data_IF_869911490947
#
_entry.id   IF_869911490947
#
_cell.length_a   1.000
_cell.length_b   1.000
_cell.length_c   1.000
_cell.angle_alpha   90.00
_cell.angle_beta   90.00
_cell.angle_gamma   90.00
#
_symmetry.space_group_name_H-M   'P 1'
#
loop_
_entity.id
_entity.type
_entity.pdbx_description
1 polymer ?
#
# COMPACT_ATOMS: atom_id res chain seq x y z
N UNK A 1 -0.65 -1.65 -10.64
CA UNK A 1 0.33 -1.08 -9.47
C UNK A 1 -0.98 -0.21 -8.31
N UNK A 2 -1.18 -1.38 -7.07
CA UNK A 2 -2.59 -1.02 -6.67
C UNK A 2 -2.26 0.63 -6.21
N UNK A 3 -2.70 1.95 -7.25
CA UNK A 3 -3.03 2.74 -5.74
C UNK A 3 -3.12 2.76 -4.35
N UNK A 4 -2.23 3.30 -3.37
CA UNK A 4 -2.40 3.57 -2.46
C UNK A 4 -3.75 4.90 -2.29
N UNK A 5 -4.41 4.43 -2.23
CA UNK A 5 -5.88 5.25 -1.59
C UNK A 5 -5.52 5.76 -0.17
N UNK A 6 -4.17 6.72 -0.40
CA UNK A 6 -3.99 7.45 0.75
C UNK A 6 -5.15 8.71 0.88
N UNK A 7 -6.19 8.21 2.07
CA UNK A 7 -6.61 9.90 2.70
C UNK A 7 -6.36 11.05 2.06
N UNK A 8 -6.12 11.64 1.18
CA UNK A 8 -5.73 13.02 0.63
C UNK A 8 -6.96 13.67 1.17
N UNK A 9 -8.00 13.35 1.48
CA UNK A 9 -9.46 13.98 1.96
C UNK A 9 -9.16 15.07 3.70
N UNK A 10 -7.60 14.99 4.11
CA UNK A 10 -7.84 15.54 5.62
C UNK A 10 -6.86 16.53 5.10
N UNK A 11 -6.37 17.28 4.36
CA UNK A 11 -5.37 18.45 3.82
C UNK A 11 -6.21 19.72 3.79
N UNK A 12 -7.56 19.55 3.04
CA UNK A 12 -8.00 20.50 2.81
C UNK A 12 -8.55 21.57 3.87
N UNK A 13 -9.04 21.30 5.04
CA UNK A 13 -9.28 21.68 6.31
C UNK A 13 -8.87 22.61 7.17
N UNK A 14 -7.39 22.39 6.74
CA UNK A 14 -6.67 23.19 8.27
C UNK A 14 -5.94 24.07 7.86
N UNK A 15 -6.05 25.11 6.45
CA UNK A 15 -4.75 25.43 5.49
C UNK A 15 -5.36 27.10 6.08
N UNK A 16 -6.28 27.20 6.45
CA UNK A 16 -7.33 28.58 6.60
C UNK A 16 -6.37 29.45 7.87
N UNK A 17 -6.30 28.46 8.63
CA UNK A 17 -5.62 29.36 9.98
C UNK A 17 -3.86 30.16 10.23
N UNK A 18 -3.07 29.05 9.10
CA UNK A 18 -1.90 29.52 9.75
C UNK A 18 -1.45 30.19 8.07
N UNK A 19 -2.39 31.41 7.17
CA UNK A 19 -2.21 31.78 6.75
C UNK A 19 -1.92 33.20 6.92
N UNK A 20 -2.12 33.39 8.46
CA UNK A 20 -2.22 34.58 9.04
C UNK A 20 -0.76 34.75 9.45
N UNK A 21 0.04 33.89 10.40
CA UNK A 21 1.45 33.57 11.04
C UNK A 21 2.26 34.20 10.36
N UNK A 22 2.94 35.38 10.69
CA UNK A 22 4.11 36.08 10.19
C UNK A 22 5.44 34.63 10.33
N UNK A 23 5.59 34.61 9.25
CA UNK A 23 7.21 33.45 8.91
C UNK A 23 8.39 34.02 9.67
N UNK A 24 9.05 34.18 10.50
CA UNK A 24 10.03 34.80 11.32
C UNK A 24 11.43 34.22 9.67
N UNK A 25 11.66 35.08 9.35
CA UNK A 25 13.39 35.19 9.01
C UNK A 25 14.16 34.16 9.18
N UNK A 26 14.56 33.63 8.49
CA UNK A 26 15.99 32.32 9.41
C UNK A 26 16.91 33.43 10.62
N UNK A 27 17.53 34.17 10.25
CA UNK A 27 18.48 34.66 10.93
C UNK A 27 17.50 34.99 12.39
N UNK A 28 16.10 35.61 12.05
CA UNK A 28 15.68 36.17 13.63
C UNK A 28 15.20 34.60 14.63
N UNK A 29 15.01 33.54 13.40
CA UNK A 29 14.26 31.91 13.94
C UNK A 29 15.46 31.60 14.95
N UNK A 30 16.52 31.72 14.20
CA UNK A 30 17.91 31.19 14.55
C UNK A 30 18.09 31.74 16.06
N UNK A 31 17.84 33.20 16.13
CA UNK A 31 18.00 33.99 17.42
C UNK A 31 17.40 33.42 18.39
N UNK A 32 16.17 33.66 18.12
CA UNK A 32 15.29 33.09 19.00
C UNK A 32 15.42 31.86 19.73
N UNK A 33 15.69 30.62 19.13
CA UNK A 33 16.36 29.55 19.15
C UNK A 33 17.28 29.84 20.29
N UNK A 34 18.78 30.44 20.18
CA UNK A 34 19.27 30.54 20.97
C UNK A 34 19.51 31.17 22.13
N UNK A 35 18.54 32.86 22.20
CA UNK A 35 17.81 33.42 23.68
C UNK A 35 17.36 31.97 24.17
N UNK A 36 16.54 31.40 23.41
CA UNK A 36 15.17 30.41 24.25
C UNK A 36 16.49 29.03 24.91
N UNK A 37 17.32 28.91 24.69
CA UNK A 37 18.28 28.01 25.02
C UNK A 37 18.72 28.42 26.09
N UNK A 38 19.78 29.72 26.25
CA UNK A 38 20.30 30.72 27.01
C UNK A 38 19.54 30.29 28.91
N UNK A 39 18.07 30.37 28.59
CA UNK A 39 16.81 30.84 29.43
C UNK A 39 16.63 28.93 29.82
N UNK A 40 16.88 28.32 29.24
CA UNK A 40 16.82 27.26 29.56
C UNK A 40 17.87 26.23 29.93
N UNK A 41 19.25 26.96 29.73
CA UNK A 41 20.26 26.44 30.44
C UNK A 41 20.33 27.18 31.86
N UNK A 42 19.65 28.10 32.78
CA UNK A 42 19.74 28.68 33.83
C UNK A 42 18.61 27.48 34.96
N UNK A 43 19.07 27.10 35.80
CA UNK A 43 18.98 25.89 37.06
C UNK A 43 17.55 26.29 37.18
N UNK A 44 17.67 27.97 37.64
CA UNK A 44 16.20 28.15 38.55
C UNK A 44 15.14 28.45 37.46
N UNK A 45 15.79 28.61 35.74
CA UNK A 45 14.30 28.79 34.74
C UNK A 45 14.16 27.46 34.67
N UNK A 46 14.81 26.22 34.10
CA UNK A 46 14.88 25.36 33.84
C UNK A 46 13.89 24.81 34.36
N UNK A 47 13.31 25.05 35.72
CA UNK A 47 12.17 24.22 36.76
C UNK A 47 10.42 24.34 36.29
N UNK A 48 10.50 25.41 35.08
CA UNK A 48 9.41 26.43 34.93
C UNK A 48 8.86 25.65 33.09
N UNK A 49 7.36 25.29 33.67
CA UNK A 49 6.92 24.99 32.57
C UNK A 49 7.00 25.81 30.84
N UNK A 50 7.17 27.42 31.60
CA UNK A 50 6.91 28.23 30.28
C UNK A 50 8.65 28.55 29.86
N UNK A 51 9.57 28.10 30.35
CA UNK A 51 10.59 27.89 29.52
C UNK A 51 10.55 26.99 28.44
N UNK A 52 10.52 25.55 28.69
CA UNK A 52 10.33 24.87 28.10
C UNK A 52 9.18 25.20 26.88
N UNK A 53 8.41 25.74 26.93
CA UNK A 53 7.59 25.70 25.93
C UNK A 53 7.65 26.88 25.06
N UNK A 54 8.28 27.73 25.54
CA UNK A 54 8.93 29.04 24.95
C UNK A 54 10.44 28.24 23.82
N UNK A 55 11.07 27.78 24.53
CA UNK A 55 11.92 27.04 23.91
C UNK A 55 11.94 25.67 22.48
N UNK A 56 10.30 25.04 22.77
CA UNK A 56 9.58 24.24 22.07
C UNK A 56 9.31 25.29 20.82
N UNK A 57 8.35 26.68 21.19
CA UNK A 57 8.00 27.44 20.42
C UNK A 57 8.93 28.04 19.74
N UNK A 58 10.30 28.10 19.35
CA UNK A 58 11.38 28.70 19.08
C UNK A 58 11.41 27.93 18.06
N UNK A 59 12.12 26.53 18.65
CA UNK A 59 12.18 25.53 17.59
C UNK A 59 11.30 25.02 16.28
N UNK A 60 9.45 25.54 16.28
CA UNK A 60 8.58 25.42 15.61
C UNK A 60 8.63 27.08 15.26
N UNK A 61 9.04 27.98 15.23
CA UNK A 61 9.39 28.66 14.15
C UNK A 61 10.76 28.56 13.10
N UNK A 62 11.70 27.80 13.74
CA UNK A 62 12.68 27.21 13.28
C UNK A 62 12.64 26.70 12.03
N UNK A 63 11.61 25.13 12.36
CA UNK A 63 11.75 24.47 11.15
C UNK A 63 10.06 25.30 10.36
N UNK A 64 9.39 26.15 10.25
CA UNK A 64 8.65 27.11 9.60
C UNK A 64 9.65 28.11 8.47
N UNK A 65 10.63 28.93 9.16
CA UNK A 65 11.46 29.83 8.37
C UNK A 65 11.83 29.52 7.13
N UNK A 66 12.70 28.47 7.36
CA UNK A 66 13.12 27.65 5.19
C UNK A 66 11.73 27.42 4.80
N UNK A 67 10.52 27.17 4.81
CA UNK A 67 9.75 27.27 4.15
C UNK A 67 8.99 28.60 3.59
N UNK A 68 9.40 29.29 4.18
CA UNK A 68 8.93 30.77 3.62
C UNK A 68 7.12 31.43 4.03
N UNK A 69 6.51 32.23 3.08
CA UNK A 69 5.37 32.51 3.29
C UNK A 69 4.36 31.39 2.29
N UNK A 70 4.87 30.40 1.77
CA UNK A 70 3.66 29.76 1.62
C UNK A 70 2.99 28.68 2.06
N UNK A 71 1.85 28.33 1.53
CA UNK A 71 0.67 27.57 1.98
C UNK A 71 0.63 26.41 1.08
N UNK A 72 0.05 25.13 1.79
CA UNK A 72 -0.42 23.83 0.42
C UNK A 72 -1.33 24.13 -0.17
N UNK A 73 -2.31 24.38 -1.41
CA UNK A 73 -3.63 24.94 -1.60
C UNK A 73 -3.53 26.16 -2.71
N UNK A 74 -2.36 26.72 -1.83
CA UNK A 74 -2.52 28.47 -2.69
C UNK A 74 -2.01 28.51 -3.84
N UNK A 75 -2.80 29.02 -4.78
CA UNK A 75 -2.49 29.63 -6.00
C UNK A 75 -1.54 30.12 -6.09
N UNK A 76 -0.84 30.02 -7.36
CA UNK A 76 0.75 30.58 -7.92
C UNK A 76 0.31 32.11 -7.97
N UNK A 77 -1.00 32.84 -8.14
CA UNK A 77 -0.89 34.38 -8.00
C UNK A 77 -1.27 34.79 -7.01
N UNK A 78 -1.74 33.80 -6.05
CA UNK A 78 -2.20 34.32 -4.15
C UNK A 78 -0.47 34.30 -3.53
N UNK A 79 0.31 33.46 -3.81
CA UNK A 79 2.17 33.29 -3.61
C UNK A 79 2.81 34.03 -4.11
N UNK A 80 2.42 34.63 -5.17
CA UNK A 80 2.74 35.70 -5.91
C UNK A 80 3.56 36.76 -5.18
N UNK A 81 2.28 37.50 -4.47
CA UNK A 81 2.12 38.50 -3.63
C UNK A 81 2.66 38.13 -2.15
N UNK A 82 2.84 37.11 -1.08
CA UNK A 82 3.17 36.78 0.02
C UNK A 82 5.01 36.61 -0.74
N UNK A 83 5.20 36.18 -1.39
CA UNK A 83 6.46 35.91 -1.87
C UNK A 83 7.04 36.79 -2.71
N UNK A 84 6.21 38.06 -3.10
CA UNK A 84 7.18 39.20 -3.84
C UNK A 84 8.79 39.46 -3.59
N UNK A 85 9.40 39.05 -2.42
CA UNK A 85 10.76 39.56 -2.23
C UNK A 85 11.31 38.38 -2.29
N UNK A 86 10.78 37.08 -2.54
CA UNK A 86 11.78 36.12 -2.32
C UNK A 86 11.77 35.82 -4.09
N UNK A 87 13.72 35.63 -4.21
CA UNK A 87 13.76 35.14 -5.50
C UNK A 87 13.47 34.14 -6.12
N UNK A 88 13.36 33.48 -7.16
CA UNK A 88 13.26 32.44 -7.64
C UNK A 88 14.50 32.02 -8.32
N UNK A 89 14.90 30.92 -8.36
CA UNK A 89 16.15 30.95 -9.23
C UNK A 89 15.75 29.92 -10.14
N UNK A 90 15.29 28.87 -10.38
CA UNK A 90 15.03 27.70 -10.94
C UNK A 90 13.42 27.77 -11.40
N UNK A 91 12.41 27.80 -12.36
CA UNK A 91 11.24 27.23 -13.14
C UNK A 91 11.31 26.28 -13.69
N UNK A 92 10.81 24.97 -13.23
CA UNK A 92 10.95 23.24 -14.54
C UNK A 92 9.85 22.88 -14.38
N UNK A 93 9.83 22.32 -15.36
CA UNK A 93 8.75 21.16 -15.99
C UNK A 93 9.19 19.55 -14.71
N UNK A 94 8.66 19.11 -14.12
CA UNK A 94 8.51 18.35 -13.69
C UNK A 94 7.91 16.97 -13.68
N UNK A 95 7.92 15.65 -13.74
CA UNK A 95 6.96 14.60 -13.52
C UNK A 95 7.21 13.92 -12.23
N UNK A 96 6.51 13.72 -11.75
CA UNK A 96 6.00 13.00 -10.21
C UNK A 96 5.01 12.01 -10.26
N UNK A 97 5.20 10.91 -9.84
CA UNK A 97 4.64 9.47 -10.09
C UNK A 97 3.48 9.54 -11.32
N UNK A 98 3.72 9.98 -12.32
CA UNK A 98 3.11 10.27 -13.59
C UNK A 98 2.67 11.70 -14.04
N UNK A 99 2.21 12.59 -12.68
CA UNK A 99 1.27 13.94 -13.09
C UNK A 99 3.12 14.73 -13.48
N UNK A 100 2.33 15.63 -14.21
CA UNK A 100 3.40 17.19 -14.29
C UNK A 100 2.68 17.68 -13.25
N UNK A 101 3.95 18.55 -12.94
CA UNK A 101 4.24 19.42 -11.89
C UNK A 101 5.05 20.92 -12.42
N UNK A 102 4.49 22.07 -12.15
CA UNK A 102 5.56 23.14 -12.27
C UNK A 102 6.71 23.46 -10.77
N UNK A 103 7.71 23.22 -11.13
CA UNK A 103 9.07 23.53 -10.02
C UNK A 103 9.30 24.57 -9.79
N UNK A 104 9.08 25.30 -8.39
CA UNK A 104 10.04 26.55 -8.83
C UNK A 104 10.49 26.49 -7.18
N UNK A 105 12.52 27.05 -7.68
CA UNK A 105 13.32 26.86 -6.42
C UNK A 105 13.15 28.18 -6.05
N UNK A 106 13.55 28.26 -4.79
CA UNK A 106 14.08 29.03 -3.99
C UNK A 106 15.39 28.77 -2.94
N UNK A 107 15.87 29.69 -2.19
CA UNK A 107 16.65 29.57 -1.14
C UNK A 107 17.03 28.23 -0.71
N UNK A 108 15.72 27.90 0.08
CA UNK A 108 15.69 26.71 1.30
C UNK A 108 14.71 26.11 1.17
N UNK A 109 13.75 26.47 -0.19
CA UNK A 109 12.57 25.49 -0.43
C UNK A 109 12.51 25.06 -1.94
N UNK A 110 11.60 24.59 -2.54
CA UNK A 110 11.39 23.91 -3.77
C UNK A 110 9.58 24.04 -3.68
N UNK A 111 9.29 24.48 -4.21
CA UNK A 111 7.52 24.51 -4.89
C UNK A 111 6.98 23.72 -5.43
N UNK A 112 6.25 23.16 -6.12
CA UNK A 112 5.84 22.67 -6.83
C UNK A 112 4.07 22.72 -6.94
N UNK A 113 4.17 23.06 -8.22
CA UNK A 113 2.47 23.70 -8.80
C UNK A 113 1.60 22.50 -9.30
N UNK A 114 0.96 22.04 -9.03
CA UNK A 114 -0.14 21.13 -9.64
C UNK A 114 -0.64 21.84 -10.82
N UNK A 115 -0.83 20.56 -12.03
CA UNK A 115 -1.66 21.23 -13.30
C UNK A 115 -2.64 22.36 -12.97
N UNK A 116 -3.52 22.48 -12.31
CA UNK A 116 -4.00 23.40 -12.37
C UNK A 116 -3.60 24.97 -11.30
N UNK A 117 -2.47 25.51 -11.29
CA UNK A 117 -1.45 26.06 -10.61
C UNK A 117 -1.38 26.36 -9.18
N UNK A 118 -2.24 25.02 -8.37
CA UNK A 118 -1.89 25.20 -6.90
C UNK A 118 -1.15 25.01 -6.17
N UNK A 119 -0.20 24.98 -5.39
CA UNK A 119 1.01 24.54 -4.35
C UNK A 119 0.37 23.39 -3.80
N UNK A 120 0.66 21.84 -4.63
CA UNK A 120 0.67 20.90 -3.79
C UNK A 120 1.57 20.21 -2.87
N UNK A 121 3.42 20.55 -3.14
CA UNK A 121 4.14 19.85 -2.36
C UNK A 121 5.30 21.11 -2.12
N UNK A 122 5.72 20.90 -0.60
CA UNK A 122 6.55 22.07 -0.41
C UNK A 122 7.80 21.54 0.20
N UNK A 123 9.38 21.05 -0.32
CA UNK A 123 10.18 20.60 -0.10
C UNK A 123 11.18 21.48 -0.04
N UNK A 124 11.66 21.46 1.49
CA UNK A 124 12.35 22.14 2.50
C UNK A 124 13.61 21.53 2.38
N UNK A 125 14.99 22.11 1.19
CA UNK A 125 16.23 21.54 0.36
C UNK A 125 17.26 22.07 1.63
N UNK A 126 16.92 23.18 2.45
CA UNK A 126 17.96 23.51 3.44
C UNK A 126 17.23 24.09 4.94
N UNK A 127 17.16 23.26 5.61
CA UNK A 127 16.65 23.24 6.56
C UNK A 127 17.69 23.69 7.89
N UNK A 128 16.87 24.91 8.87
CA UNK A 128 17.85 25.28 9.89
C UNK A 128 18.80 24.77 10.94
N UNK A 129 17.80 23.61 11.22
CA UNK A 129 18.17 22.43 11.84
C UNK A 129 17.70 21.33 11.24
N UNK A 130 18.53 20.04 11.43
CA UNK A 130 18.42 18.73 9.94
C UNK A 130 17.33 17.85 11.26
N UNK A 131 17.43 18.35 12.83
CA UNK A 131 16.38 17.56 14.34
C UNK A 131 15.70 18.37 14.36
N UNK A 132 15.01 19.82 14.07
CA UNK A 132 14.33 20.84 14.54
C UNK A 132 13.12 20.13 15.17
N UNK A 133 12.13 19.07 14.43
CA UNK A 133 11.17 18.85 15.22
C UNK A 133 11.42 17.86 16.27
N UNK A 134 12.65 17.28 16.16
CA UNK A 134 12.75 16.15 17.57
C UNK A 134 13.60 17.22 18.75
N UNK A 135 14.25 18.20 18.57
CA UNK A 135 14.11 19.17 19.57
C UNK A 135 13.26 20.15 20.48
N UNK A 136 11.95 20.46 19.32
CA UNK A 136 10.48 20.68 19.64
C UNK A 136 10.42 19.70 20.40
N UNK A 137 9.94 18.72 20.48
CA UNK A 137 9.27 17.58 21.20
C UNK A 137 10.13 17.24 22.01
N UNK A 138 11.39 17.26 22.49
CA UNK A 138 11.82 17.46 23.53
C UNK A 138 12.12 18.35 24.26
N UNK A 139 11.50 19.84 24.00
CA UNK A 139 11.73 20.99 24.89
C UNK A 139 10.13 20.53 25.33
N UNK A 140 8.90 20.19 24.24
CA UNK A 140 7.48 19.93 25.48
C UNK A 140 7.86 18.52 26.09
N UNK A 141 8.68 17.23 26.02
CA UNK A 141 8.40 16.63 26.76
C UNK A 141 8.88 17.30 28.55
N UNK A 142 10.16 18.22 27.96
CA UNK A 142 10.57 18.34 29.44
C UNK A 142 9.47 19.49 30.10
N UNK A 143 8.78 20.61 29.35
CA UNK A 143 7.60 21.17 29.69
C UNK A 143 6.81 20.26 30.38
N UNK A 144 6.16 19.20 29.91
CA UNK A 144 5.54 18.47 30.24
C UNK A 144 6.19 17.59 31.91
N UNK A 145 7.59 17.46 32.48
CA UNK A 145 8.05 17.14 33.54
C UNK A 145 7.49 18.64 34.46
N UNK A 146 7.90 19.55 33.95
CA UNK A 146 7.98 20.25 34.88
C UNK A 146 6.39 20.69 35.04
N UNK A 147 5.26 20.40 34.43
CA UNK A 147 3.73 20.52 34.23
C UNK A 147 2.87 20.27 35.87
N UNK A 148 3.82 19.88 37.08
CA UNK A 148 3.23 18.73 37.65
C UNK A 148 1.90 19.34 38.26
N UNK A 149 1.21 20.80 38.46
CA UNK A 149 -0.29 21.00 38.18
C UNK A 149 -0.83 20.82 37.25
N UNK A 150 -0.57 20.17 36.01
CA UNK A 150 -1.16 19.74 34.47
C UNK A 150 -2.19 21.37 34.30
N UNK A 151 -1.50 22.41 34.34
CA UNK A 151 -2.15 23.77 34.13
C UNK A 151 -1.81 24.06 32.59
N UNK A 152 -0.56 23.59 31.69
CA UNK A 152 -0.96 23.50 30.51
C UNK A 152 -0.60 22.43 29.73
N UNK A 153 -1.24 21.13 30.35
CA UNK A 153 -1.52 19.86 29.52
C UNK A 153 -2.55 20.06 28.72
N UNK A 154 -3.27 21.20 28.09
CA UNK A 154 -4.00 21.06 27.03
C UNK A 154 -2.94 21.38 25.67
N UNK A 155 -2.31 22.71 25.98
CA UNK A 155 -0.93 23.41 25.41
C UNK A 155 0.05 22.81 24.73
N UNK A 156 -0.06 21.90 25.69
CA UNK A 156 1.15 20.60 25.51
C UNK A 156 0.86 19.29 24.46
N UNK A 157 -0.60 19.09 24.64
CA UNK A 157 -1.19 18.22 23.79
C UNK A 157 -1.44 18.55 22.04
N UNK A 158 -1.45 19.75 22.17
CA UNK A 158 -1.62 20.84 20.78
C UNK A 158 -0.43 20.68 20.45
N UNK A 159 0.98 21.45 20.89
CA UNK A 159 1.97 21.22 20.11
C UNK A 159 2.46 19.70 20.05
N UNK A 160 2.30 19.15 20.80
CA UNK A 160 2.78 17.66 20.36
C UNK A 160 2.35 16.69 19.50
N UNK A 161 0.53 17.16 19.08
CA UNK A 161 0.23 16.74 17.94
C UNK A 161 0.43 18.03 16.58
N UNK A 162 0.86 18.97 16.92
CA UNK A 162 0.98 19.57 15.98
C UNK A 162 2.68 19.50 14.94
N UNK A 163 3.64 18.71 15.75
CA UNK A 163 4.80 17.98 15.68
C UNK A 163 4.84 16.71 14.62
N UNK A 164 3.62 16.39 15.27
CA UNK A 164 3.21 14.78 14.67
C UNK A 164 2.57 15.05 13.21
N UNK A 165 1.17 15.92 13.02
CA UNK A 165 1.11 16.40 12.04
C UNK A 165 2.16 16.71 11.30
N UNK A 166 2.93 17.78 11.62
CA UNK A 166 4.23 18.38 10.78
C UNK A 166 5.60 16.88 9.66
N UNK A 167 5.39 16.07 11.00
CA UNK A 167 6.42 15.00 10.80
C UNK A 167 5.70 14.03 9.36
N UNK A 168 4.11 14.03 10.03
CA UNK A 168 3.49 13.50 9.00
C UNK A 168 3.39 14.45 7.37
N UNK A 169 2.92 15.64 7.11
CA UNK A 169 2.99 16.71 6.00
C UNK A 169 4.91 16.24 5.45
N UNK A 170 5.65 15.95 6.48
CA UNK A 170 6.91 16.14 5.95
C UNK A 170 7.26 14.47 4.97
N UNK A 171 6.69 13.12 5.44
CA UNK A 171 6.26 12.30 5.29
C UNK A 171 5.85 12.24 4.05
N UNK A 172 4.74 13.00 3.60
CA UNK A 172 3.57 12.67 2.69
C UNK A 172 4.95 13.40 1.52
N UNK A 173 5.71 14.29 2.11
CA UNK A 173 6.18 15.48 0.64
C UNK A 173 7.55 13.99 0.62
N UNK A 174 7.95 13.18 0.94
CA UNK A 174 9.11 12.71 0.54
C UNK A 174 8.42 11.66 -0.34
N UNK A 175 7.45 10.62 0.04
CA UNK A 175 6.60 9.95 -0.57
C UNK A 175 6.06 10.15 -2.00
N UNK A 176 5.76 11.38 -2.11
CA UNK A 176 5.54 11.88 -3.55
C UNK A 176 6.61 12.45 -4.40
N UNK A 177 7.44 12.49 -3.43
CA UNK A 177 9.14 12.78 -4.42
C UNK A 177 10.06 11.25 -4.42
N UNK A 178 9.45 10.47 -3.96
CA UNK A 178 9.78 9.00 -4.38
C UNK A 178 11.32 8.96 -3.46
N UNK A 179 10.98 9.65 -2.11
CA UNK A 179 12.43 9.85 -1.20
C UNK A 179 12.07 8.64 -0.68
N UNK A 180 11.36 7.56 -0.45
CA UNK A 180 10.67 6.56 0.34
C UNK A 180 11.46 6.19 1.69
N UNK A 181 12.85 6.32 1.61
CA UNK A 181 13.84 5.99 2.92
C UNK A 181 13.32 7.47 4.10
N UNK A 182 13.60 8.40 3.84
CA UNK A 182 13.06 9.55 3.83
C UNK A 182 11.95 9.39 4.80
N UNK A 183 10.79 8.91 3.62
CA UNK A 183 9.03 8.81 4.47
C UNK A 183 9.23 8.15 5.51
N UNK A 184 9.96 6.92 5.53
CA UNK A 184 9.61 5.97 6.20
C UNK A 184 10.20 6.32 7.52
N UNK A 185 11.13 7.26 7.68
CA UNK A 185 11.50 7.97 8.89
C UNK A 185 10.73 8.76 9.57
N UNK A 186 10.07 9.66 8.89
CA UNK A 186 9.21 10.68 9.39
C UNK A 186 7.88 10.16 9.32
N UNK A 187 7.79 9.30 8.74
CA UNK A 187 6.21 8.35 9.28
C UNK A 187 6.13 7.95 10.50
N UNK A 188 7.50 6.91 10.71
CA UNK A 188 7.77 6.52 12.13
C UNK A 188 8.00 7.74 13.06
N UNK A 189 9.10 8.94 12.78
CA UNK A 189 8.57 10.14 13.63
C UNK A 189 7.63 10.50 14.36
N UNK A 190 6.66 10.54 13.23
CA UNK A 190 5.53 11.20 13.60
C UNK A 190 4.53 10.31 14.77
N UNK A 191 4.28 8.88 14.41
CA UNK A 191 4.00 7.96 15.03
C UNK A 191 4.47 7.55 16.73
N UNK A 192 5.92 8.17 16.72
CA UNK A 192 6.59 8.10 17.92
C UNK A 192 6.08 9.59 18.97
N UNK A 193 6.02 10.76 17.56
CA UNK A 193 5.79 12.16 18.34
C UNK A 193 4.35 12.01 18.90
N UNK A 194 3.18 11.49 18.46
CA UNK A 194 1.95 10.98 18.82
C UNK A 194 2.00 10.46 19.84
N UNK A 195 2.45 9.48 20.13
CA UNK A 195 2.99 8.40 21.64
C UNK A 195 3.36 8.98 22.60
N UNK A 196 4.09 10.55 22.47
CA UNK A 196 4.76 10.97 23.73
C UNK A 196 3.30 11.90 24.45
N UNK A 197 3.80 12.04 25.73
CA UNK A 197 3.22 12.37 26.41
C UNK A 197 3.19 13.94 26.89
N UNK A 198 1.90 14.54 27.32
CA UNK A 198 0.67 14.20 27.29
C UNK A 198 -0.26 13.88 26.11
N UNK A 199 0.31 13.96 24.88
CA UNK A 199 -0.51 13.51 24.07
C UNK A 199 -1.70 12.28 23.56
N UNK A 200 -0.30 11.31 24.09
CA UNK A 200 -0.18 9.65 24.17
C UNK A 200 -1.01 8.93 23.37
N UNK A 201 -1.46 9.46 22.12
CA UNK A 201 -1.70 8.65 20.76
C UNK A 201 -1.12 8.00 20.28
N UNK A 202 -1.96 6.45 19.86
CA UNK A 202 -1.34 5.28 19.01
C UNK A 202 -1.97 5.75 17.70
N UNK A 203 -0.48 5.92 16.87
CA UNK A 203 -0.60 5.95 15.45
C UNK A 203 -0.08 5.36 14.65
N UNK A 204 -1.60 4.21 14.42
CA UNK A 204 -0.60 2.79 14.02
C UNK A 204 -0.87 2.75 12.28
N UNK A 205 -1.68 3.99 11.41
CA UNK A 205 -1.71 4.24 10.80
C UNK A 205 -0.12 4.93 9.96
N UNK A 206 0.42 5.69 10.51
CA UNK A 206 1.83 6.59 10.32
C UNK A 206 3.26 5.15 10.51
N UNK A 207 2.53 4.38 11.90
CA UNK A 207 3.23 3.25 11.95
C UNK A 207 3.67 1.89 10.92
N UNK A 208 2.72 2.18 10.17
CA UNK A 208 2.09 1.22 8.98
C UNK A 208 2.58 1.52 7.99
N UNK A 209 2.22 3.26 7.70
CA UNK A 209 2.89 3.93 6.33
C UNK A 209 4.66 4.07 6.48
N UNK A 210 4.94 4.24 7.60
CA UNK A 210 6.31 4.27 7.77
C UNK A 210 7.21 2.73 7.57
N UNK A 211 6.57 1.50 7.84
CA UNK A 211 6.72 -0.29 7.34
C UNK A 211 6.72 -0.05 5.48
N UNK A 212 5.82 0.59 5.03
CA UNK A 212 5.19 0.46 4.17
C UNK A 212 6.55 1.12 3.15
N UNK A 213 6.53 2.64 3.37
CA UNK A 213 7.24 3.19 2.87
C UNK A 213 8.66 2.94 2.86
N UNK A 214 9.44 1.54 4.13
CA UNK A 214 10.22 0.89 3.85
C UNK A 214 10.80 -0.01 2.89
N UNK A 215 9.41 -0.92 3.07
CA UNK A 215 9.02 -1.97 1.88
C UNK A 215 9.20 -0.99 0.20
N UNK A 216 8.72 -0.06 -0.06
CA UNK A 216 8.66 0.61 -1.54
C UNK A 216 10.03 1.13 -2.06
N UNK A 217 10.87 1.57 -1.10
CA UNK A 217 12.35 1.64 -0.86
C UNK A 217 13.24 0.67 -1.76
N UNK A 218 12.75 -0.59 -1.77
CA UNK A 218 12.88 -2.05 -1.99
C UNK A 218 14.05 -1.77 -3.26
N UNK A 219 13.36 -1.73 -4.24
CA UNK A 219 13.16 -1.34 -6.12
C UNK A 219 14.46 -0.68 -5.93
N UNK A 220 14.72 0.12 -5.29
CA UNK A 220 15.36 1.68 -5.84
C UNK A 220 16.85 1.77 -4.70
N UNK A 221 17.02 0.35 -3.81
CA UNK A 221 17.97 0.37 -2.83
C UNK A 221 19.01 -0.43 -3.46
N UNK A 222 20.36 0.48 -3.61
CA UNK A 222 21.59 -0.65 -4.14
C UNK A 222 21.75 -1.70 -2.93
N UNK A 223 21.91 -2.54 -3.34
CA UNK A 223 22.02 -4.39 -2.82
C UNK A 223 22.60 -3.91 -1.41
N UNK A 224 24.06 -3.48 -1.44
CA UNK A 224 24.46 -3.16 0.07
C UNK A 224 23.66 -2.57 1.07
N UNK A 225 22.37 -1.49 0.48
CA UNK A 225 21.51 -1.23 1.82
C UNK A 225 20.35 -2.17 1.87
N UNK A 226 20.21 -2.97 0.90
CA UNK A 226 19.01 -3.82 1.07
C UNK A 226 18.79 -4.74 2.53
N UNK A 227 19.77 -5.16 3.19
CA UNK A 227 19.26 -5.76 4.22
C UNK A 227 19.15 -4.91 5.31
N UNK A 228 19.22 -3.99 5.28
CA UNK A 228 18.92 -3.04 6.13
C UNK A 228 17.75 -2.13 6.47
N UNK A 229 17.04 -1.96 5.04
CA UNK A 229 15.66 -1.61 4.56
C UNK A 229 14.96 -2.71 5.13
N UNK A 230 15.23 -3.87 4.64
CA UNK A 230 14.12 -4.80 5.13
C UNK A 230 13.97 -5.30 6.57
N UNK A 231 14.84 -5.33 6.94
CA UNK A 231 15.19 -5.10 8.65
C UNK A 231 14.67 -4.24 9.38
N UNK A 232 14.43 -3.08 8.62
CA UNK A 232 13.93 -1.47 8.96
C UNK A 232 11.95 -2.00 8.87
N UNK A 233 11.75 -2.42 7.55
CA UNK A 233 10.19 -2.65 7.21
C UNK A 233 9.99 -3.67 8.09
N UNK A 234 10.14 -4.92 8.36
CA UNK A 234 10.42 -5.94 8.91
C UNK A 234 10.25 -5.97 10.80
N UNK A 235 10.84 -5.15 10.97
CA UNK A 235 10.49 -4.35 12.43
C UNK A 235 9.41 -3.59 12.69
N UNK A 236 9.23 -3.01 11.89
CA UNK A 236 7.64 -1.80 11.56
C UNK A 236 6.30 -2.34 11.50
N UNK A 237 6.76 -3.27 10.21
CA UNK A 237 5.51 -3.91 10.24
C UNK A 237 5.06 -5.19 11.35
N UNK A 238 6.39 -6.14 11.91
CA UNK A 238 6.22 -6.58 13.29
C UNK A 238 5.26 -5.67 14.37
N UNK A 239 5.56 -4.37 14.87
CA UNK A 239 5.29 -3.62 15.63
C UNK A 239 3.93 -3.33 15.37
N UNK A 240 3.70 -3.34 14.07
CA UNK A 240 1.84 -2.54 13.90
C UNK A 240 1.53 -4.10 13.95
N UNK A 241 1.95 -5.51 13.87
CA UNK A 241 1.18 -6.66 14.23
C UNK A 241 0.85 -6.77 15.74
N UNK A 242 2.19 -6.47 16.28
CA UNK A 242 2.11 -6.65 18.24
C UNK A 242 1.17 -5.48 18.30
N UNK A 243 0.57 -4.53 17.72
CA UNK A 243 0.00 -3.49 18.30
C UNK A 243 -2.07 -3.74 17.98
N UNK A 244 -2.09 -5.48 17.21
CA UNK A 244 -3.55 -5.37 16.51
C UNK A 244 -3.52 -4.53 15.04
N UNK A 245 -2.96 -4.05 14.21
CA UNK A 245 -2.91 -3.69 13.43
C UNK A 245 -2.38 -4.13 11.98
N UNK A 246 -3.58 -4.79 11.28
CA UNK A 246 -2.95 -5.75 10.42
C UNK A 246 -2.75 -4.82 8.87
N UNK A 247 -3.72 -3.49 8.95
CA UNK A 247 -4.19 -3.19 7.59
C UNK A 247 -5.53 -4.09 7.02
N UNK A 248 -6.13 -3.55 5.69
CA UNK A 248 -6.93 -4.08 4.83
C UNK A 248 -6.67 -6.16 4.82
N UNK A 249 -7.43 -6.61 5.19
CA UNK A 249 -7.59 -8.59 4.74
C UNK A 249 -6.04 -8.97 5.12
N UNK A 250 -4.83 -8.44 6.23
CA UNK A 250 -3.92 -9.18 6.59
C UNK A 250 -2.60 -8.35 5.71
N UNK A 251 -2.82 -7.43 5.15
CA UNK A 251 -1.83 -6.84 4.15
C UNK A 251 -0.01 -7.22 4.92
N UNK A 252 -0.50 -6.55 6.47
CA UNK A 252 1.00 -6.68 6.96
C UNK A 252 1.82 -8.22 7.38
N UNK A 253 0.44 -9.03 7.08
CA UNK A 253 1.05 -10.32 7.10
C UNK A 253 1.74 -10.76 6.19
N UNK A 254 1.68 -10.33 4.35
CA UNK A 254 1.13 -11.03 3.28
C UNK A 254 2.89 -9.92 2.85
N UNK A 255 3.35 -8.95 3.49
CA UNK A 255 4.50 -7.94 3.43
C UNK A 255 5.53 -8.83 4.26
N UNK A 256 5.08 -9.44 5.52
CA UNK A 256 6.21 -9.84 6.41
C UNK A 256 6.29 -10.84 5.64
N UNK A 257 5.51 -11.98 4.77
CA UNK A 257 6.00 -13.06 4.40
C UNK A 257 7.03 -12.80 2.97
N UNK A 258 6.88 -11.87 2.56
CA UNK A 258 7.76 -11.21 1.21
C UNK A 258 9.06 -10.96 1.40
N UNK A 259 9.13 -9.69 2.81
CA UNK A 259 10.54 -9.95 3.32
C UNK A 259 11.13 -11.07 3.65
N UNK A 260 10.57 -11.89 4.33
CA UNK A 260 10.94 -13.36 4.60
C UNK A 260 11.39 -14.14 3.15
N UNK A 261 11.24 -14.05 2.65
CA UNK A 261 11.28 -14.21 1.30
C UNK A 261 13.18 -13.93 0.58
N UNK A 262 12.85 -12.06 0.56
CA UNK A 262 13.94 -11.91 0.32
C UNK A 262 15.01 -11.94 1.07
N UNK A 263 14.94 -12.77 2.60
CA UNK A 263 15.96 -13.03 2.88
C UNK A 263 16.36 -14.30 3.34
N UNK A 264 15.56 -15.17 2.07
CA UNK A 264 15.49 -16.61 2.20
C UNK A 264 15.48 -17.11 3.16
N UNK A 265 14.17 -17.20 3.99
CA UNK A 265 13.56 -16.98 5.35
C UNK A 265 12.53 -18.04 4.98
N UNK A 266 12.31 -19.27 4.67
CA UNK A 266 11.02 -19.60 4.25
C UNK A 266 10.65 -20.22 5.45
N UNK A 267 11.01 -20.53 6.67
CA UNK A 267 10.32 -20.71 8.02
C UNK A 267 9.57 -18.96 8.42
N UNK A 268 10.17 -17.83 8.71
CA UNK A 268 9.35 -17.19 8.36
C UNK A 268 8.49 -17.09 7.98
N UNK A 269 8.57 -16.75 6.44
CA UNK A 269 7.78 -16.77 5.38
C UNK A 269 6.45 -17.48 5.54
N UNK A 270 6.29 -18.93 5.98
CA UNK A 270 5.66 -19.66 6.36
C UNK A 270 4.70 -19.73 7.67
N UNK A 271 5.40 -18.67 8.44
CA UNK A 271 4.91 -18.54 10.02
C UNK A 271 4.07 -17.28 10.20
N UNK A 272 4.18 -16.15 9.22
CA UNK A 272 3.84 -15.00 8.90
C UNK A 272 2.44 -15.73 8.22
N UNK A 273 1.93 -16.25 6.71
CA UNK A 273 1.35 -16.03 6.19
C UNK A 273 0.45 -17.32 7.03
N UNK A 274 0.65 -18.27 7.97
CA UNK A 274 -0.06 -18.95 8.66
C UNK A 274 -0.91 -17.99 9.93
N UNK A 275 -0.06 -16.81 10.40
CA UNK A 275 -0.37 -16.45 11.15
C UNK A 275 -1.50 -15.57 10.53
N UNK A 276 -1.54 -14.77 9.46
CA UNK A 276 -2.45 -14.11 8.56
C UNK A 276 -3.29 -14.84 8.15
N UNK A 277 -3.07 -16.26 7.83
CA UNK A 277 -4.20 -16.99 7.52
C UNK A 277 -5.31 -17.87 8.71
N UNK A 278 -5.09 -17.47 9.76
CA UNK A 278 -5.98 -17.67 11.24
C UNK A 278 -6.74 -16.41 11.25
N UNK A 279 -6.04 -15.19 11.09
CA UNK A 279 -6.68 -14.12 11.04
C UNK A 279 -7.86 -13.47 10.52
N UNK A 280 -7.32 -13.69 9.20
CA UNK A 280 -7.94 -13.11 7.66
C UNK A 280 -7.97 -14.80 6.72
N UNK A 281 -8.76 -15.37 6.83
CA UNK A 281 -8.89 -16.56 6.19
C UNK A 281 -9.79 -16.09 4.72
N UNK A 282 -10.18 -14.99 4.55
CA UNK A 282 -10.77 -14.95 3.08
C UNK A 282 -9.44 -13.58 2.88
N UNK A 283 -8.35 -13.48 2.78
CA UNK A 283 -7.43 -12.74 2.45
C UNK A 283 -6.48 -13.54 1.40
N UNK A 284 -6.86 -13.26 0.03
CA UNK A 284 -6.64 -13.76 -1.56
C UNK A 284 -5.20 -14.18 -1.49
N UNK A 285 -4.35 -13.07 -1.07
CA UNK A 285 -2.82 -12.73 -1.37
C UNK A 285 -2.15 -14.28 -0.33
N UNK A 286 -2.47 -13.96 0.70
CA UNK A 286 -1.97 -15.65 1.98
C UNK A 286 -2.24 -16.42 1.80
N UNK A 287 -3.44 -16.43 0.99
CA UNK A 287 -4.01 -17.80 0.21
C UNK A 287 -3.34 -18.15 -0.58
N UNK A 288 -3.44 -17.63 -1.82
CA UNK A 288 -2.05 -17.54 -2.47
C UNK A 288 -0.84 -18.27 -2.44
N UNK A 289 -0.29 -17.43 -1.43
CA UNK A 289 0.47 -17.80 -1.00
C UNK A 289 1.21 -18.96 -0.26
N UNK A 290 0.46 -19.34 0.51
CA UNK A 290 0.52 -20.85 1.20
C UNK A 290 0.29 -21.61 0.22
N UNK A 291 -0.86 -21.98 -0.39
CA UNK A 291 -0.95 -22.49 -1.50
C UNK A 291 0.08 -23.15 -2.51
N UNK A 292 0.67 -21.89 -3.16
CA UNK A 292 1.86 -21.92 -3.55
C UNK A 292 3.10 -22.39 -2.95
N UNK A 293 3.26 -22.53 -1.50
CA UNK A 293 4.27 -22.29 -0.47
C UNK A 293 4.08 -24.41 -0.36
N UNK A 294 3.28 -24.44 -0.16
CA UNK A 294 2.58 -25.94 0.49
C UNK A 294 3.01 -27.16 -1.19
N UNK A 295 2.41 -26.01 -2.27
CA UNK A 295 2.59 -26.89 -3.50
C UNK A 295 3.86 -27.09 -4.44
N UNK A 296 4.64 -26.11 -3.92
CA UNK A 296 5.72 -26.04 -4.69
C UNK A 296 7.52 -26.13 -3.92
N UNK A 297 7.18 -26.46 -2.59
CA UNK A 297 8.41 -26.45 -1.94
C UNK A 297 8.79 -28.02 -0.97
N UNK A 298 7.73 -28.72 -1.43
CA UNK A 298 7.67 -30.24 -0.57
C UNK A 298 6.81 -29.63 0.35
N UNK A 299 6.31 -28.63 0.61
CA UNK A 299 5.46 -28.53 2.15
C UNK A 299 4.55 -29.71 1.95
N UNK A 300 4.28 -29.69 3.81
CA UNK A 300 2.96 -30.46 3.81
C UNK A 300 1.96 -30.14 3.38
N UNK A 301 1.93 -30.90 2.47
CA UNK A 301 0.13 -30.26 1.56
C UNK A 301 -1.29 -30.87 2.99
N UNK A 302 -0.53 -31.46 4.06
CA UNK A 302 -1.84 -32.32 5.25
C UNK A 302 -2.03 -31.09 5.73
N UNK A 303 -0.97 -30.03 6.05
CA UNK A 303 -0.86 -28.96 7.04
C UNK A 303 -1.54 -27.86 6.33
N UNK A 304 -2.05 -27.36 4.68
CA UNK A 304 -2.95 -26.56 4.36
C UNK A 304 -4.14 -27.35 4.56
N UNK A 305 -4.16 -28.77 4.50
CA UNK A 305 -5.81 -29.25 4.52
C UNK A 305 -6.35 -28.96 6.05
N UNK A 306 -5.45 -29.28 6.75
CA UNK A 306 -5.75 -28.74 8.09
C UNK A 306 -6.23 -27.07 9.03
N UNK A 307 -5.47 -26.17 7.99
CA UNK A 307 -5.62 -24.65 8.13
C UNK A 307 -6.87 -24.30 7.37
N UNK A 308 -7.23 -25.04 6.64
CA UNK A 308 -8.70 -24.91 5.70
C UNK A 308 -9.78 -25.44 6.18
N UNK A 309 -9.60 -26.71 6.76
CA UNK A 309 -10.82 -27.45 7.55
C UNK A 309 -10.86 -26.84 9.19
N UNK A 310 -9.82 -26.38 9.50
CA UNK A 310 -10.26 -25.45 11.26
C UNK A 310 -10.76 -24.00 10.57
N UNK A 311 -10.37 -23.40 9.50
CA UNK A 311 -10.96 -22.36 9.08
C UNK A 311 -12.59 -22.93 8.91
N UNK A 312 -13.01 -23.61 8.06
CA UNK A 312 -14.42 -23.84 7.57
C UNK A 312 -15.72 -24.25 8.77
N UNK A 313 -14.58 -24.51 10.31
CA UNK A 313 -15.42 -25.01 11.23
C UNK A 313 -15.76 -23.84 12.01
N UNK A 314 -15.20 -22.55 11.82
CA UNK A 314 -15.44 -21.23 12.03
C UNK A 314 -15.94 -20.38 11.06
N UNK A 315 -16.21 -20.90 10.20
CA UNK A 315 -16.54 -19.93 8.72
C UNK A 315 -17.06 -20.78 7.84
N UNK A 316 -18.11 -21.83 8.37
CA UNK A 316 -18.64 -22.58 7.46
C UNK A 316 -19.04 -21.91 5.99
N UNK A 317 -19.49 -20.86 5.71
CA UNK A 317 -20.33 -20.03 4.91
C UNK A 317 -19.34 -18.69 4.19
N UNK A 318 -18.00 -19.11 4.38
CA UNK A 318 -17.22 -18.35 3.67
C UNK A 318 -16.54 -19.11 2.57
N UNK A 319 -16.89 -18.73 1.30
CA UNK A 319 -16.61 -18.90 0.18
C UNK A 319 -15.69 -19.21 -0.56
N UNK A 320 -14.23 -18.19 -0.40
CA UNK A 320 -13.32 -18.21 -0.54
C UNK A 320 -11.96 -19.69 0.33
N UNK A 321 -12.61 -20.06 1.66
CA UNK A 321 -12.22 -21.86 1.92
C UNK A 321 -12.35 -22.76 1.00
N UNK A 322 -13.38 -22.69 0.64
CA UNK A 322 -13.52 -23.58 -0.96
C UNK A 322 -13.06 -23.30 -1.99
N UNK A 323 -12.97 -22.31 -2.72
CA UNK A 323 -12.35 -21.70 -3.40
C UNK A 323 -10.58 -22.49 -3.33
N UNK A 324 -9.94 -22.03 -2.62
CA UNK A 324 -8.52 -22.35 -1.89
C UNK A 324 -8.51 -23.90 -1.43
N UNK A 325 -9.44 -24.44 -1.20
CA UNK A 325 -9.66 -26.39 -1.45
C UNK A 325 -9.77 -26.77 -2.83
N UNK A 326 -10.55 -26.25 -3.96
CA UNK A 326 -10.52 -26.64 -4.84
C UNK A 326 -9.20 -26.25 -6.03
N UNK A 327 -8.29 -25.09 -5.42
CA UNK A 327 -7.54 -24.92 -6.12
C UNK A 327 -5.94 -25.65 -5.77
N UNK A 328 -6.49 -25.63 -4.23
CA UNK A 328 -4.80 -27.08 -4.06
C UNK A 328 -5.47 -28.44 -4.58
N UNK A 329 -6.41 -29.19 -4.04
CA UNK A 329 -6.97 -30.15 -5.10
C UNK A 329 -6.78 -30.33 -6.26
N UNK A 330 -6.99 -29.22 -7.18
CA UNK A 330 -6.50 -29.97 -8.80
C UNK A 330 -5.02 -29.81 -8.98
N UNK A 331 -4.50 -28.72 -8.13
CA UNK A 331 -2.99 -29.04 -8.67
C UNK A 331 -2.55 -30.13 -7.99
N UNK A 332 -3.24 -31.05 -7.09
CA UNK A 332 -2.70 -32.58 -6.29
C UNK A 332 -3.15 -33.34 -7.46
N UNK A 333 -3.87 -33.28 -8.74
CA UNK A 333 -4.31 -34.13 -9.38
C UNK A 333 -6.25 -34.73 -9.04
N UNK A 334 -6.53 -34.05 -7.60
CA UNK A 334 -7.94 -34.29 -6.83
C UNK A 334 -8.43 -33.89 -7.82
N UNK A 335 -8.96 -33.62 -9.11
CA UNK A 335 -10.02 -33.33 -9.93
C UNK A 335 -11.59 -32.79 -9.92
N UNK A 336 -12.04 -34.38 -9.24
CA UNK A 336 -13.17 -33.94 -8.66
C UNK A 336 -13.82 -33.69 -7.82
N UNK A 337 -12.97 -33.83 -7.54
CA UNK A 337 -12.97 -32.99 -5.19
C UNK A 337 -12.55 -31.64 -5.78
N UNK A 338 -11.58 -31.08 -6.48
CA UNK A 338 -11.20 -29.93 -6.89
C UNK A 338 -12.64 -29.40 -7.21
N UNK A 339 -13.00 -29.58 -8.28
CA UNK A 339 -14.92 -29.41 -9.37
C UNK A 339 -14.97 -28.77 -7.92
N UNK A 340 -15.83 -30.22 -7.21
CA UNK A 340 -16.68 -29.93 -6.22
C UNK A 340 -16.45 -29.15 -5.23
N UNK A 341 -15.27 -28.77 -4.68
CA UNK A 341 -15.30 -27.54 -3.83
C UNK A 341 -15.09 -26.27 -4.87
N UNK A 342 -15.05 -26.43 -5.69
CA UNK A 342 -15.16 -24.21 -6.58
C UNK A 342 -16.73 -24.25 -6.73
N UNK A 343 -17.65 -25.31 -7.38
CA UNK A 343 -19.06 -25.90 -7.30
C UNK A 343 -19.46 -24.96 -6.10
N UNK A 344 -18.94 -26.02 -4.97
CA UNK A 344 -19.53 -25.08 -3.48
C UNK A 344 -19.50 -24.05 -2.61
N UNK A 345 -18.00 -23.33 -3.22
CA UNK A 345 -17.50 -22.12 -3.49
C UNK A 345 -18.92 -20.96 -4.11
N UNK A 346 -19.21 -21.45 -5.37
CA UNK A 346 -20.42 -20.72 -6.16
C UNK A 346 -21.84 -20.71 -5.65
N UNK A 347 -21.93 -21.66 -4.95
CA UNK A 347 -23.42 -22.76 -4.22
C UNK A 347 -23.35 -21.26 -2.95
N UNK A 348 -22.33 -21.43 -2.19
CA UNK A 348 -22.38 -20.60 -0.98
C UNK A 348 -22.16 -19.17 -1.11
N UNK A 349 -21.59 -18.40 -2.17
CA UNK A 349 -21.65 -17.21 -2.70
C UNK A 349 -21.92 -17.08 -3.79
N UNK A 350 -23.03 -16.53 -4.78
CA UNK A 350 -22.82 -16.47 -6.14
C UNK A 350 -22.63 -15.55 -6.80
N UNK A 351 -22.12 -14.58 -5.78
CA UNK A 351 -21.69 -13.23 -6.50
C UNK A 351 -19.73 -13.11 -6.05
N UNK A 352 -19.27 -13.91 -5.34
CA UNK A 352 -18.09 -14.42 -5.62
C UNK A 352 -17.50 -15.24 -6.60
N UNK A 353 -16.62 -14.48 -7.62
CA UNK A 353 -16.16 -15.26 -8.88
C UNK A 353 -15.39 -15.94 -9.08
N UNK A 354 -14.64 -15.75 -8.01
CA UNK A 354 -13.59 -17.14 -7.74
C UNK A 354 -14.00 -18.71 -7.44
N UNK A 355 -15.10 -18.86 -7.22
CA UNK A 355 -16.01 -19.86 -8.23
C UNK A 355 -15.97 -20.72 -9.01
N UNK A 356 -16.29 -19.58 -10.02
CA UNK A 356 -16.61 -19.67 -11.54
C UNK A 356 -15.12 -19.86 -12.62
N UNK A 357 -13.99 -19.09 -11.54
CA UNK A 357 -12.92 -18.74 -12.27
C UNK A 357 -12.28 -20.11 -12.17
N UNK A 358 -12.18 -20.37 -10.84
CA UNK A 358 -11.71 -21.85 -10.86
C UNK A 358 -11.97 -23.06 -11.84
N UNK A 359 -13.56 -23.33 -11.72
CA UNK A 359 -14.12 -24.38 -12.88
C UNK A 359 -13.43 -24.07 -13.98
N UNK A 360 -13.32 -22.59 -14.64
CA UNK A 360 -13.70 -22.03 -15.64
C UNK A 360 -11.84 -22.05 -16.59
N UNK A 361 -10.90 -22.01 -15.07
CA UNK A 361 -9.64 -22.36 -15.43
C UNK A 361 -9.11 -23.42 -15.86
N UNK A 362 -9.68 -24.40 -14.71
CA UNK A 362 -9.64 -26.05 -15.23
C UNK A 362 -10.20 -26.43 -16.47
N UNK A 363 -10.95 -26.33 -17.14
CA UNK A 363 -11.19 -26.35 -18.20
C UNK A 363 -10.48 -25.95 -19.68
N UNK A 364 -10.15 -24.60 -19.58
CA UNK A 364 -9.26 -24.19 -20.30
C UNK A 364 -7.88 -24.84 -20.00
N UNK A 365 -7.56 -24.51 -19.55
CA UNK A 365 -5.86 -25.17 -19.47
C UNK A 365 -5.76 -26.67 -19.57
N UNK A 366 -7.28 -27.55 -19.65
CA UNK A 366 -7.31 -28.77 -20.12
C UNK A 366 -7.44 -29.13 -21.69
N UNK A 367 -8.00 -28.23 -21.77
CA UNK A 367 -7.90 -28.19 -23.34
C UNK A 367 -6.65 -27.83 -23.66
N UNK A 368 -6.12 -26.74 -23.36
CA UNK A 368 -4.91 -26.09 -23.82
C UNK A 368 -4.29 -27.74 -23.69
N UNK A 369 -3.96 -28.38 -22.44
CA UNK A 369 -2.92 -29.80 -22.29
C UNK A 369 -3.45 -30.73 -23.75
N UNK A 370 -4.52 -30.61 -24.07
CA UNK A 370 -4.96 -31.71 -25.12
C UNK A 370 -4.59 -31.08 -26.71
N UNK A 371 -4.58 -29.96 -26.56
CA UNK A 371 -4.35 -29.22 -27.85
C UNK A 371 -2.37 -29.77 -27.83
N UNK A 372 -1.83 -29.91 -26.61
CA UNK A 372 -0.21 -30.04 -26.67
C UNK A 372 0.01 -31.59 -26.43
N UNK A 373 -1.30 -32.36 -26.20
CA UNK A 373 -1.35 -33.75 -26.73
C UNK A 373 -1.16 -34.10 -27.91
N UNK A 374 -1.96 -33.67 -28.92
CA UNK A 374 -2.00 -33.57 -30.26
C UNK A 374 -1.21 -32.89 -30.89
N UNK A 375 -0.51 -32.13 -30.24
CA UNK A 375 0.85 -31.66 -31.03
C UNK A 375 2.18 -32.39 -31.02
N UNK A 376 2.18 -33.31 -29.79
CA UNK A 376 2.91 -34.79 -29.77
C UNK A 376 2.35 -36.22 -29.92
N UNK A 377 1.05 -36.32 -30.93
CA UNK A 377 1.04 -37.22 -31.33
C UNK A 377 2.09 -37.73 -32.59
N UNK A 378 1.89 -38.85 -33.23
CA UNK A 378 2.48 -39.09 -34.32
C UNK A 378 1.66 -38.80 -35.47
N UNK A 379 2.28 -37.84 -36.03
CA UNK A 379 1.31 -37.78 -37.48
C UNK A 379 0.51 -38.69 -38.68
N UNK A 380 1.11 -39.90 -38.23
CA UNK A 380 0.55 -41.25 -38.83
C UNK A 380 -0.49 -42.01 -38.50
N UNK A 381 -0.50 -41.08 -36.83
CA UNK A 381 -1.84 -41.80 -35.79
C UNK A 381 -3.45 -40.49 -36.23
N UNK A 382 -3.68 -40.76 -37.52
CA UNK A 382 -4.33 -39.73 -37.82
C UNK A 382 -5.92 -40.00 -37.08
N UNK A 383 -5.90 -41.40 -36.32
CA UNK A 383 -7.23 -41.32 -35.35
C UNK A 383 -7.03 -40.63 -33.41
N UNK A 384 -5.92 -40.60 -33.78
CA UNK A 384 -5.69 -40.09 -32.38
C UNK A 384 -6.11 -38.68 -32.35
N UNK A 385 -5.32 -38.19 -33.61
CA UNK A 385 -5.52 -36.60 -33.56
C UNK A 385 -7.07 -36.30 -34.08
N UNK A 386 -7.78 -36.91 -34.74
CA UNK A 386 -9.20 -36.55 -34.63
C UNK A 386 -10.16 -36.79 -33.44
N UNK A 387 -9.81 -37.71 -33.20
CA UNK A 387 -10.51 -37.84 -31.38
C UNK A 387 -9.88 -36.76 -30.76
N UNK A 388 -8.52 -36.32 -30.54
CA UNK A 388 -8.07 -35.14 -29.94
C UNK A 388 -8.60 -33.65 -30.35
N UNK A 389 -8.66 -33.48 -31.72
CA UNK A 389 -8.80 -32.31 -32.33
C UNK A 389 -9.86 -31.85 -32.97
N UNK A 390 -10.49 -33.19 -33.98
CA UNK A 390 -11.18 -32.95 -34.85
C UNK A 390 -12.57 -32.47 -34.47
N UNK A 391 -13.27 -32.40 -34.65
CA UNK A 391 -15.27 -31.76 -34.90
C UNK A 391 -15.39 -32.35 -33.72
N UNK A 392 -16.11 -31.86 -32.56
CA UNK A 392 -16.86 -32.81 -31.70
C UNK A 392 -15.62 -33.54 -31.00
N UNK A 393 -14.21 -33.36 -31.18
CA UNK A 393 -13.24 -33.97 -30.36
C UNK A 393 -12.86 -33.23 -29.34
N UNK A 394 -12.18 -34.24 -27.99
CA UNK A 394 -12.07 -34.29 -26.67
C UNK A 394 -11.69 -32.57 -26.10
N UNK A 395 -10.82 -31.92 -27.18
CA UNK A 395 -10.46 -30.47 -27.36
C UNK A 395 -11.73 -29.36 -26.64
N UNK A 396 -12.49 -29.36 -28.50
CA UNK A 396 -13.52 -28.73 -28.19
C UNK A 396 -14.74 -29.25 -27.27
N UNK A 397 -14.97 -30.36 -26.58
CA UNK A 397 -15.75 -30.72 -25.35
C UNK A 397 -15.26 -29.98 -24.52
N UNK A 398 -13.82 -30.18 -23.89
CA UNK A 398 -13.69 -29.55 -22.78
C UNK A 398 -13.56 -27.71 -23.01
N UNK A 399 -13.45 -27.43 -23.81
CA UNK A 399 -13.21 -25.94 -24.10
C UNK A 399 -14.72 -24.87 -23.91
N UNK A 400 -15.81 -25.71 -24.59
CA UNK A 400 -16.90 -25.14 -24.12
C UNK A 400 -17.56 -25.02 -22.53
N UNK A 401 -17.05 -26.09 -22.21
CA UNK A 401 -17.35 -25.78 -20.77
C UNK A 401 -16.24 -25.19 -19.69
N UNK A 402 -15.71 -24.36 -20.48
CA UNK A 402 -15.18 -22.89 -19.77
C UNK A 402 -16.11 -21.70 -20.15
N UNK A 403 -16.39 -21.57 -21.10
CA UNK A 403 -17.24 -20.31 -21.62
C UNK A 403 -18.70 -19.89 -20.36
N UNK A 404 -19.42 -20.89 -20.25
CA UNK A 404 -20.23 -20.00 -19.82
C UNK A 404 -20.06 -20.04 -17.87
N UNK A 405 -18.59 -20.62 -16.94
CA UNK A 405 -18.42 -20.33 -16.01
C UNK A 405 -17.36 -19.11 -16.03
N UNK A 406 -16.92 -18.69 -17.31
CA UNK A 406 -15.91 -17.37 -17.53
C UNK A 406 -17.02 -16.22 -17.64
N UNK A 407 -18.29 -16.24 -18.54
CA UNK A 407 -19.11 -15.66 -18.29
C UNK A 407 -19.96 -15.37 -17.24
N UNK A 408 -20.39 -15.83 -16.19
CA UNK A 408 -20.51 -15.83 -15.28
C UNK A 408 -19.80 -14.96 -14.42
N UNK A 409 -18.80 -15.28 -14.04
CA UNK A 409 -17.46 -15.11 -13.12
C UNK A 409 -17.61 -13.15 -13.98
N UNK A 410 -17.50 -13.11 -15.53
CA UNK A 410 -17.43 -11.68 -15.91
C UNK A 410 -18.50 -10.66 -15.51
N UNK A 411 -20.00 -11.40 -15.58
CA UNK A 411 -20.79 -10.53 -15.43
C UNK A 411 -21.15 -10.32 -13.82
N UNK A 412 -20.43 -10.82 -12.24
CA UNK A 412 -20.60 -10.65 -11.32
C UNK A 412 -19.48 -9.75 -10.78
N UNK A 413 -18.13 -9.67 -11.28
CA UNK A 413 -17.07 -9.47 -11.04
C UNK A 413 -17.09 -7.54 -11.00
N UNK A 414 -16.43 -6.95 -10.10
CA UNK A 414 -16.48 -5.50 -9.64
C UNK A 414 -14.99 -4.96 -10.35
N UNK A 415 -14.48 -6.20 -10.34
CA UNK A 415 -12.63 -5.93 -10.72
C UNK A 415 -12.42 -5.81 -12.55
N UNK A 416 -12.28 -4.77 -12.59
CA UNK A 416 -12.54 -4.04 -14.54
C UNK A 416 -11.11 -4.96 -14.68
N UNK A 417 -9.93 -5.39 -13.72
CA UNK A 417 -8.77 -6.15 -14.44
C UNK A 417 -9.10 -7.41 -14.63
N UNK A 418 -9.82 -8.18 -13.73
CA UNK A 418 -10.58 -9.68 -13.65
C UNK A 418 -11.36 -9.54 -14.70
N UNK A 419 -12.33 -8.83 -14.93
CA UNK A 419 -13.66 -8.63 -16.14
C UNK A 419 -12.62 -8.74 -17.41
N UNK A 420 -11.61 -7.81 -17.64
CA UNK A 420 -10.53 -8.05 -19.23
C UNK A 420 -9.87 -9.16 -18.97
N UNK A 421 -9.67 -9.96 -17.80
CA UNK A 421 -8.94 -10.81 -18.00
C UNK A 421 -9.95 -12.17 -18.75
N UNK A 422 -11.07 -12.24 -18.08
CA UNK A 422 -12.39 -12.89 -18.72
C UNK A 422 -12.79 -13.12 -19.73
N UNK A 423 -12.71 -11.81 -20.45
CA UNK A 423 -13.31 -11.50 -21.82
C UNK A 423 -12.12 -11.76 -22.87
N UNK A 424 -10.99 -11.95 -22.20
CA UNK A 424 -9.72 -12.76 -22.99
C UNK A 424 -9.96 -13.68 -23.22
N UNK A 425 -9.96 -14.38 -21.68
CA UNK A 425 -10.40 -16.04 -22.11
C UNK A 425 -11.67 -16.46 -23.28
N UNK A 426 -12.66 -15.99 -22.74
CA UNK A 426 -14.05 -16.21 -23.50
C UNK A 426 -13.66 -16.18 -24.90
N UNK A 427 -13.10 -14.52 -25.26
CA UNK A 427 -13.19 -14.31 -26.44
C UNK A 427 -12.20 -15.49 -27.52
N UNK A 428 -10.71 -15.81 -26.79
CA UNK A 428 -10.06 -16.96 -27.23
C UNK A 428 -10.82 -18.55 -27.33
N UNK A 429 -12.12 -18.42 -26.47
CA UNK A 429 -12.36 -19.56 -26.32
C UNK A 429 -13.78 -19.97 -27.60
N UNK A 430 -14.06 -18.86 -27.95
CA UNK A 430 -15.28 -18.17 -28.34
C UNK A 430 -14.45 -18.21 -30.40
N UNK A 431 -13.32 -17.77 -30.42
CA UNK A 431 -13.07 -18.06 -32.01
C UNK A 431 -13.04 -19.34 -32.42
N UNK A 432 -12.46 -20.51 -32.04
CA UNK A 432 -12.36 -21.97 -32.15
C UNK A 432 -13.94 -22.18 -33.01
N UNK A 433 -15.12 -22.02 -31.93
CA UNK A 433 -16.76 -22.46 -32.35
C UNK A 433 -17.16 -20.84 -32.52
N UNK A 434 -16.53 -19.77 -33.62
CA UNK A 434 -16.97 -18.67 -34.77
C UNK A 434 -17.95 -19.42 -35.86
N UNK A 435 -17.96 -20.07 -36.38
CA UNK A 435 -18.61 -21.06 -37.12
C UNK A 435 -19.87 -20.88 -36.71
N UNK A 436 -20.18 -21.36 -35.43
CA UNK A 436 -21.66 -21.14 -34.80
C UNK A 436 -22.04 -19.40 -34.39
N UNK A 437 -23.13 -19.09 -34.75
CA UNK A 437 -23.57 -18.04 -34.63
C UNK A 437 -23.49 -17.66 -33.17
N UNK A 438 -24.03 -18.57 -32.56
CA UNK A 438 -23.99 -18.15 -31.04
C UNK A 438 -22.85 -17.52 -30.29
N UNK A 439 -21.63 -18.16 -30.59
CA UNK A 439 -19.86 -18.14 -30.65
C UNK A 439 -19.67 -17.28 -30.99
N UNK A 440 -20.11 -16.65 -31.98
CA UNK A 440 -19.73 -15.91 -32.78
C UNK A 440 -20.45 -14.42 -32.23
N UNK A 441 -21.48 -14.04 -32.09
CA UNK A 441 -21.87 -12.79 -31.30
C UNK A 441 -21.34 -12.66 -29.62
N UNK A 442 -21.24 -13.98 -29.20
CA UNK A 442 -19.82 -14.00 -28.16
C UNK A 442 -18.36 -13.25 -28.72
N UNK A 443 -17.99 -13.85 -29.42
CA UNK A 443 -16.82 -12.89 -30.03
C UNK A 443 -17.12 -11.69 -30.28
N UNK A 444 -17.84 -11.33 -30.90
CA UNK A 444 -18.07 -9.72 -31.45
C UNK A 444 -18.18 -9.25 -29.96
N UNK A 445 -19.26 -9.48 -29.17
CA UNK A 445 -19.66 -8.61 -27.76
C UNK A 445 -18.50 -8.86 -27.13
N UNK A 446 -17.68 -9.75 -26.84
CA UNK A 446 -16.12 -9.14 -26.38
C UNK A 446 -14.87 -8.72 -26.69
N UNK A 447 -14.82 -8.87 -27.90
CA UNK A 447 -13.85 -8.04 -28.74
C UNK A 447 -14.38 -6.19 -28.76
N UNK A 448 -15.60 -6.24 -28.67
CA UNK A 448 -16.13 -4.62 -28.11
C UNK A 448 -15.82 -4.24 -26.75
N UNK A 449 -15.51 -5.18 -26.23
CA UNK A 449 -15.63 -4.56 -24.56
C UNK A 449 -14.22 -4.28 -24.59
N UNK A 450 -13.20 -5.36 -25.55
CA UNK A 450 -11.75 -4.91 -25.28
C UNK A 450 -11.39 -4.10 -25.66
N UNK A 451 -12.41 -3.42 -26.77
CA UNK A 451 -11.44 -2.27 -28.02
C UNK A 451 -10.77 -3.11 -29.01
N UNK A 452 -10.91 -3.85 -29.80
CA UNK A 452 -10.54 -4.58 -30.46
C UNK A 452 -11.61 -4.70 -31.86
#
# INVERSE_FOLDING_TARGET
>A
MKKILLAIALVASFTVAYAQQQVKSLSAAKADVEAAKKVAENPKKATKVDTWMKLGQAYMNAYYAPQKSGWLGASEAELAVVMAKEKVYSTKKVKIQGQEYTKKQYQTVNYYYNPKGQLEIMEVTKPLYRDVLDRALKAYAKANECDVKHKKTKQLKEAIKTISDKYNEDAYTAYLLEKFTDASKYFEASARAAAQEPYAVLDTNSLYNAALAAYLALPKATTDKKPSIIKRSEKLFNECVAKGFYNKDGEAFAKLAELAVMRNDTVAKVKYLEQGFQKFPQSQSILISLINHYMTSGGDVNRLFELIDAAKKNEPNNASLYYVEGDARIKLGQIEEGLAAFSKCAEINPNYEFGYIGIALYYYNRAVEIQDEAAKADLRDYKTYDRLMGPGGDFEVTLKKCIEPFEKAFGISKDEEIKKSMAEYIKNACFRFRSEEEYKLKLDKYNEYLGK
#
